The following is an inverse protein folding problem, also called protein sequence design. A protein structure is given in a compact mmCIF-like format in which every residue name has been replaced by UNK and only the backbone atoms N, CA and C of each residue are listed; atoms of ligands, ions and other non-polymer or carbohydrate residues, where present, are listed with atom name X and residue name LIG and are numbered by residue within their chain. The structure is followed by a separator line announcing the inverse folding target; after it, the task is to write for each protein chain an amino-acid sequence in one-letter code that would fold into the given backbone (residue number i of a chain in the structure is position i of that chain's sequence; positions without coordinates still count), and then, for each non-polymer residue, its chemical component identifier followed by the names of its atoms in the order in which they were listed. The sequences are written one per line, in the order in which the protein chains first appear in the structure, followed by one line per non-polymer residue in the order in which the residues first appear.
data_IF_370519651271
#
_entry.id   IF_370519651271
#
_cell.length_a   1.000
_cell.length_b   1.000
_cell.length_c   1.000
_cell.angle_alpha   90.00
_cell.angle_beta   90.00
_cell.angle_gamma   90.00
#
_symmetry.space_group_name_H-M   'P 1'
#
loop_
_entity.id
_entity.type
_entity.pdbx_description
1 polymer ?
#
# COMPACT_ATOMS: atom_id res chain seq x y z
N UNK A 1 17.05 18.42 16.65
CA UNK A 1 15.85 17.20 16.76
C UNK A 1 16.18 16.54 18.06
N UNK A 2 15.43 16.88 19.37
CA UNK A 2 15.79 15.47 20.40
C UNK A 2 15.20 14.31 19.81
N UNK A 3 16.44 13.21 20.51
CA UNK A 3 15.58 12.09 20.31
C UNK A 3 14.36 11.36 20.92
N UNK A 4 14.08 11.90 22.01
CA UNK A 4 12.43 11.64 22.25
C UNK A 4 11.36 11.76 21.42
N UNK A 5 11.69 13.54 20.58
CA UNK A 5 10.45 13.30 19.84
C UNK A 5 10.60 12.69 18.68
N UNK A 6 11.39 12.18 17.76
CA UNK A 6 11.38 11.27 17.09
C UNK A 6 11.46 9.98 17.33
N UNK A 7 11.04 9.53 18.30
CA UNK A 7 10.91 8.17 18.99
C UNK A 7 9.19 8.54 18.93
N UNK A 8 9.00 9.02 19.70
CA UNK A 8 7.25 9.50 19.81
C UNK A 8 7.10 9.57 18.52
N UNK A 9 7.45 10.17 17.14
CA UNK A 9 7.01 10.67 15.77
C UNK A 9 6.63 8.96 15.21
N UNK A 10 8.09 7.84 15.21
CA UNK A 10 8.41 6.67 15.00
C UNK A 10 7.17 5.66 15.12
N UNK A 11 6.56 5.72 16.51
CA UNK A 11 5.65 5.17 17.18
C UNK A 11 4.59 5.56 16.61
N UNK A 12 4.07 6.69 16.64
CA UNK A 12 2.65 7.38 16.12
C UNK A 12 2.67 7.04 14.31
N UNK A 13 3.39 7.30 13.32
CA UNK A 13 3.98 6.20 12.13
C UNK A 13 3.76 4.41 12.11
N UNK A 14 4.24 3.90 12.96
CA UNK A 14 4.18 2.66 13.13
C UNK A 14 2.51 2.28 13.59
N UNK A 15 2.22 3.01 13.93
CA UNK A 15 0.83 2.58 14.60
C UNK A 15 -0.45 3.04 13.26
N UNK A 16 -0.21 4.05 12.29
CA UNK A 16 -0.85 4.45 11.48
C UNK A 16 -0.55 3.66 10.00
N UNK A 17 0.73 3.40 9.88
CA UNK A 17 0.84 2.13 8.86
C UNK A 17 -0.01 1.16 9.54
N UNK A 18 0.38 0.39 10.72
CA UNK A 18 -0.78 -0.65 11.34
C UNK A 18 -2.39 -0.73 10.73
N UNK A 19 -2.78 0.51 11.44
CA UNK A 19 -4.35 0.78 10.98
C UNK A 19 -4.12 0.90 9.77
N UNK A 20 -3.79 1.25 8.59
CA UNK A 20 -4.12 1.79 7.16
C UNK A 20 -3.88 0.43 6.53
N UNK A 21 -2.88 -0.67 6.67
CA UNK A 21 -2.49 -2.11 6.21
C UNK A 21 -3.48 -2.73 6.39
N UNK A 22 -4.43 -2.94 7.92
CA UNK A 22 -5.04 -3.83 8.27
C UNK A 22 -6.48 -3.29 7.66
N UNK A 23 -6.89 -2.14 7.75
CA UNK A 23 -8.46 -1.65 6.78
C UNK A 23 -7.82 -2.10 5.13
N UNK A 24 -6.85 -1.69 4.50
CA UNK A 24 -6.57 -2.64 3.29
C UNK A 24 -6.64 -3.75 3.12
N UNK A 25 -6.58 -4.63 4.21
CA UNK A 25 -6.32 -6.16 3.93
C UNK A 25 -7.72 -6.39 4.03
N UNK A 26 -8.94 -5.84 4.95
CA UNK A 26 -10.08 -5.73 5.29
C UNK A 26 -11.22 -5.52 4.23
N UNK A 27 -10.77 -4.68 3.65
CA UNK A 27 -11.37 -3.98 2.57
C UNK A 27 -10.73 -5.24 1.11
N UNK A 28 -9.56 -5.66 0.91
CA UNK A 28 -9.62 -6.48 0.18
C UNK A 28 -10.44 -8.05 0.16
N UNK A 29 -10.45 -8.33 1.72
CA UNK A 29 -10.97 -9.81 1.72
C UNK A 29 -12.26 -9.57 1.22
N UNK A 30 -13.14 -8.05 1.94
CA UNK A 30 -14.41 -7.95 1.77
C UNK A 30 -14.60 -7.64 0.31
N UNK A 31 -14.17 -7.34 -0.79
CA UNK A 31 -14.11 -7.36 -2.36
C UNK A 31 -14.03 -8.67 -2.74
N UNK A 32 -13.66 -9.73 -2.56
CA UNK A 32 -13.59 -10.73 -3.08
C UNK A 32 -15.04 -11.50 -2.97
N UNK A 33 -15.97 -11.00 -2.24
CA UNK A 33 -16.74 -11.29 -1.64
C UNK A 33 -18.48 -10.52 -2.65
N UNK A 34 -18.06 -9.50 -2.79
CA UNK A 34 -18.86 -8.50 -3.62
C UNK A 34 -18.91 -9.69 -5.22
N UNK A 35 -20.05 -9.35 -5.17
CA UNK A 35 -20.78 -9.89 -6.59
C UNK A 35 -20.70 -9.09 -7.98
N UNK A 36 -20.38 -10.07 -9.17
CA UNK A 36 -20.17 -8.96 -10.04
C UNK A 36 -21.46 -9.61 -10.73
N UNK A 37 -22.05 -9.31 -11.33
CA UNK A 37 -23.86 -9.31 -12.46
C UNK A 37 -23.36 -9.71 -13.42
N UNK A 38 -22.23 -10.01 -14.03
CA UNK A 38 -22.08 -9.33 -15.50
C UNK A 38 -21.96 -10.67 -16.50
N UNK A 39 -21.46 -11.89 -15.76
CA UNK A 39 -20.98 -13.20 -16.48
C UNK A 39 -21.69 -14.64 -16.62
N UNK A 40 -22.58 -14.38 -15.70
CA UNK A 40 -23.68 -15.67 -16.35
C UNK A 40 -25.33 -15.09 -15.45
N UNK A 41 -26.36 -16.09 -16.17
CA UNK A 41 -27.73 -15.63 -15.47
C UNK A 41 -27.73 -15.53 -13.84
N UNK A 42 -26.87 -16.12 -13.22
CA UNK A 42 -26.24 -15.37 -11.79
C UNK A 42 -25.06 -14.63 -11.74
N UNK A 43 -25.42 -13.58 -10.61
CA UNK A 43 -24.26 -12.88 -9.88
C UNK A 43 -22.77 -14.40 -9.66
N UNK A 44 -21.88 -14.02 -9.66
CA UNK A 44 -20.44 -14.86 -9.17
C UNK A 44 -19.89 -13.81 -8.65
N UNK A 45 -18.93 -14.18 -7.55
CA UNK A 45 -18.41 -13.42 -6.74
C UNK A 45 -16.92 -12.88 -7.04
N UNK A 46 -16.21 -12.19 -7.15
CA UNK A 46 -15.15 -11.49 -7.54
C UNK A 46 -13.89 -12.25 -7.11
N UNK A 47 -14.28 -13.02 -5.97
CA UNK A 47 -12.86 -13.95 -6.16
C UNK A 47 -12.93 -15.34 -7.30
N UNK A 48 -14.15 -15.51 -7.56
CA UNK A 48 -14.33 -16.46 -8.80
C UNK A 48 -14.17 -15.88 -9.74
N UNK A 49 -14.67 -14.62 -10.07
CA UNK A 49 -14.03 -13.87 -11.67
C UNK A 49 -12.47 -14.37 -11.68
N UNK A 50 -11.91 -13.73 -10.50
CA UNK A 50 -10.68 -13.47 -10.28
C UNK A 50 -9.55 -14.53 -10.61
N UNK A 51 -10.20 -15.70 -10.29
CA UNK A 51 -9.58 -17.21 -10.00
C UNK A 51 -9.63 -17.67 -11.57
N UNK A 52 -11.03 -17.30 -11.85
CA UNK A 52 -11.48 -18.50 -13.32
C UNK A 52 -10.76 -17.68 -14.30
N UNK A 53 -10.01 -18.53 -15.56
CA UNK A 53 -9.18 -17.91 -16.38
C UNK A 53 -9.75 -17.78 -17.26
N UNK A 54 -11.03 -18.23 -17.65
CA UNK A 54 -12.12 -18.07 -18.75
C UNK A 54 -12.77 -16.29 -18.31
N UNK A 55 -12.12 -15.77 -17.36
CA UNK A 55 -12.65 -14.26 -17.38
C UNK A 55 -11.42 -13.20 -17.07
N UNK A 56 -10.58 -13.56 -16.71
CA UNK A 56 -9.48 -12.82 -16.31
C UNK A 56 -8.03 -13.49 -16.93
N UNK A 57 -6.98 -12.76 -17.50
CA UNK A 57 -6.13 -13.53 -18.23
C UNK A 57 -4.89 -14.00 -16.55
N UNK A 58 -4.44 -15.22 -16.71
CA UNK A 58 -3.45 -15.40 -15.74
C UNK A 58 -2.53 -14.34 -14.77
N UNK A 59 -2.46 -13.46 -15.78
CA UNK A 59 -1.72 -12.40 -15.23
C UNK A 59 -2.09 -11.03 -14.53
N UNK A 60 -3.51 -11.36 -14.57
CA UNK A 60 -4.73 -10.46 -13.52
C UNK A 60 -4.32 -11.19 -12.10
N UNK A 61 -4.89 -12.53 -12.18
CA UNK A 61 -4.49 -13.15 -11.13
C UNK A 61 -3.72 -13.17 -10.29
N UNK A 62 -2.60 -13.30 -11.20
CA UNK A 62 -1.40 -13.23 -10.22
C UNK A 62 -0.68 -11.68 -9.93
N UNK A 63 -0.62 -10.83 -10.40
CA UNK A 63 -1.34 -9.24 -9.89
C UNK A 63 -2.03 -8.97 -8.75
N UNK A 64 -3.71 -10.25 -8.58
CA UNK A 64 -4.29 -9.94 -7.50
C UNK A 64 -3.53 -10.48 -6.36
N UNK A 65 -3.13 -12.07 -6.20
CA UNK A 65 -1.94 -12.41 -5.49
C UNK A 65 -1.39 -11.13 -4.98
N UNK A 66 0.08 -11.23 -5.72
CA UNK A 66 0.72 -10.00 -5.25
C UNK A 66 0.62 -8.67 -4.80
N UNK A 67 -0.73 -7.92 -4.69
CA UNK A 67 -1.37 -7.21 -4.30
C UNK A 67 -1.94 -7.33 -2.75
N UNK A 68 -2.27 -7.99 -2.36
CA UNK A 68 -2.36 -9.31 -1.22
C UNK A 68 -1.16 -9.26 -0.44
N UNK A 69 -0.12 -9.76 -1.22
CA UNK A 69 1.07 -10.01 -0.69
C UNK A 69 1.83 -8.48 -0.51
N UNK A 70 1.90 -7.89 -0.72
CA UNK A 70 2.48 -6.69 -0.70
C UNK A 70 1.42 -5.81 0.05
N UNK A 71 0.19 -5.70 0.84
CA UNK A 71 -0.44 -5.29 2.14
C UNK A 71 0.13 -6.01 3.54
N UNK A 72 0.10 -7.36 3.00
CA UNK A 72 0.63 -7.84 3.92
C UNK A 72 1.99 -7.78 5.03
N UNK A 73 2.96 -7.60 3.51
CA UNK A 73 4.62 -6.89 3.89
C UNK A 73 4.40 -6.23 4.30
N UNK A 74 3.44 -4.19 4.25
CA UNK A 74 3.46 -3.15 4.52
C UNK A 74 2.66 -3.09 5.95
N UNK A 75 2.19 -4.66 6.59
CA UNK A 75 1.77 -4.71 7.94
C UNK A 75 2.85 -5.36 8.93
N UNK A 76 3.71 -5.91 7.99
CA UNK A 76 4.91 -6.19 8.46
C UNK A 76 5.69 -5.60 8.90
N UNK A 77 5.55 -3.91 7.81
CA UNK A 77 6.55 -3.21 8.11
C UNK A 77 6.27 -2.35 9.32
N UNK A 78 5.37 -1.98 9.51
CA UNK A 78 4.34 -1.25 10.63
C UNK A 78 4.60 -2.01 11.90
N UNK A 79 4.41 -2.77 11.94
CA UNK A 79 4.89 -3.72 13.02
C UNK A 79 6.52 -3.95 13.33
N UNK A 80 7.12 -3.73 12.51
CA UNK A 80 8.87 -3.09 12.23
C UNK A 80 9.25 -1.48 13.44
N UNK A 81 8.80 -0.95 12.53
CA UNK A 81 8.40 -0.19 13.00
C UNK A 81 8.21 0.77 14.16
N UNK A 82 7.28 -0.37 15.09
CA UNK A 82 6.17 0.30 15.82
C UNK A 82 7.57 -0.58 17.14
N UNK A 83 7.98 -1.68 16.61
CA UNK A 83 8.65 -2.65 17.97
C UNK A 83 9.99 -1.80 17.89
N UNK A 84 11.01 -1.00 17.07
CA UNK A 84 12.17 -0.36 17.06
C UNK A 84 11.77 0.66 17.77
N UNK A 85 10.99 1.47 17.52
CA UNK A 85 9.98 2.84 18.22
C UNK A 85 10.28 2.33 19.68
N UNK A 86 9.65 1.35 20.18
CA UNK A 86 9.27 0.95 21.65
C UNK A 86 10.84 0.73 22.03
N UNK A 87 11.43 0.13 21.34
CA UNK A 87 13.00 -0.31 21.59
C UNK A 87 13.84 0.96 22.03
N UNK A 88 13.84 1.13 23.22
CA UNK A 88 14.54 2.67 23.55
C UNK A 88 16.28 3.03 23.60
N UNK A 89 16.53 1.52 23.07
CA UNK A 89 18.20 1.02 23.14
C UNK A 89 18.99 1.90 22.26
N UNK A 90 18.46 2.42 21.12
CA UNK A 90 18.77 2.51 19.67
C UNK A 90 19.56 4.07 19.98
N UNK A 91 20.64 4.38 19.37
CA UNK A 91 21.35 5.15 19.43
C UNK A 91 20.76 6.51 18.63
N UNK A 92 21.13 7.75 18.69
CA UNK A 92 20.49 8.82 17.59
C UNK A 92 20.89 8.52 15.89
N UNK A 93 22.45 8.27 15.99
CA UNK A 93 22.93 8.17 14.67
C UNK A 93 22.25 6.75 14.22
N UNK A 94 22.26 5.79 14.82
CA UNK A 94 21.74 4.31 14.30
C UNK A 94 20.15 4.74 13.75
N UNK A 95 19.42 5.34 14.78
CA UNK A 95 18.25 5.21 14.66
C UNK A 95 17.72 6.75 13.06
N UNK A 96 18.81 7.33 13.08
CA UNK A 96 18.34 8.50 11.93
C UNK A 96 18.92 7.55 10.42
N UNK A 97 19.68 6.54 10.80
CA UNK A 97 20.10 5.68 9.45
C UNK A 97 19.01 5.07 9.31
N UNK A 98 18.21 4.39 10.33
CA UNK A 98 16.78 3.23 9.97
C UNK A 98 15.88 4.64 9.42
N UNK A 99 15.58 5.59 10.21
CA UNK A 99 14.79 6.27 9.42
C UNK A 99 14.65 6.52 7.86
N UNK A 100 16.17 7.09 7.27
CA UNK A 100 16.52 6.65 5.71
C UNK A 100 15.75 5.59 5.29
N UNK A 101 16.03 4.35 5.65
CA UNK A 101 16.04 3.16 5.19
C UNK A 101 15.11 2.60 5.12
N UNK A 102 14.18 2.92 6.23
CA UNK A 102 12.75 2.61 6.51
C UNK A 102 11.56 3.66 5.58
N UNK A 103 12.03 4.64 5.62
CA UNK A 103 11.33 6.00 4.11
C UNK A 103 11.63 5.35 2.82
N UNK A 104 13.12 4.79 2.55
CA UNK A 104 13.13 4.32 1.00
C UNK A 104 12.51 2.97 1.28
N UNK A 105 12.59 2.11 1.98
CA UNK A 105 11.55 0.51 1.79
C UNK A 105 10.11 0.95 1.62
N UNK A 106 9.49 1.87 2.49
CA UNK A 106 8.09 2.43 1.92
C UNK A 106 7.89 3.06 0.86
N UNK A 107 8.80 3.55 0.31
CA UNK A 107 8.99 4.19 -0.77
C UNK A 107 8.59 3.19 -1.99
N UNK A 108 9.66 2.67 -2.09
CA UNK A 108 9.77 1.77 -3.42
C UNK A 108 8.96 0.69 -3.34
N UNK A 109 8.18 0.09 -2.46
CA UNK A 109 7.27 -0.78 -1.80
C UNK A 109 5.57 -0.32 -2.08
N UNK A 110 5.74 0.97 -1.83
CA UNK A 110 4.32 1.72 -2.16
C UNK A 110 4.32 1.89 -4.18
N UNK A 111 5.70 2.47 -4.27
CA UNK A 111 5.62 2.19 -5.94
C UNK A 111 5.66 0.64 -6.53
N UNK A 112 6.09 -0.05 -6.31
CA UNK A 112 5.97 -1.60 -6.66
C UNK A 112 4.56 -2.11 -6.52
N UNK A 113 3.69 -1.74 -5.29
CA UNK A 113 2.12 -1.48 -5.04
C UNK A 113 1.32 -1.12 -6.22
N UNK A 114 1.94 0.23 -6.48
CA UNK A 114 1.14 0.86 -7.54
C UNK A 114 1.10 0.34 -8.94
N UNK A 115 2.36 -0.41 -9.22
CA UNK A 115 2.61 -0.57 -9.97
C UNK A 115 1.99 -2.13 -10.84
N UNK A 116 1.95 -2.59 -9.54
CA UNK A 116 0.45 -3.74 -9.36
C UNK A 116 -1.20 -3.34 -9.74
N UNK A 117 -1.64 -2.32 -9.08
CA UNK A 117 -2.62 -1.56 -8.96
C UNK A 117 -3.04 -1.01 -10.89
N UNK A 118 -2.12 -0.51 -11.00
CA UNK A 118 -2.31 0.18 -12.49
C UNK A 118 -2.22 -1.26 -13.58
N UNK A 119 -1.31 -1.99 -13.59
CA UNK A 119 -1.11 -2.91 -14.39
C UNK A 119 -2.47 -4.14 -13.96
N UNK A 120 -3.05 -4.46 -13.03
CA UNK A 120 -4.28 -4.96 -13.24
C UNK A 120 -5.59 -4.14 -13.56
N UNK A 121 -5.79 -2.79 -13.14
CA UNK A 121 -6.83 -2.15 -13.85
C UNK A 121 -6.82 -2.19 -15.36
N UNK A 122 -5.35 -2.41 -16.13
CA UNK A 122 -5.32 -2.29 -17.38
C UNK A 122 -5.51 -3.98 -18.08
N UNK A 123 -5.49 -4.81 -17.27
CA UNK A 123 -5.83 -5.69 -17.83
C UNK A 123 -7.54 -6.20 -18.07
N UNK A 124 -7.10 -6.84 -19.69
CA UNK A 124 -8.44 -7.33 -20.23
C UNK A 124 -8.95 -8.03 -19.50
N UNK A 125 -10.60 -7.90 -19.26
CA UNK A 125 -11.40 -9.04 -18.65
C UNK A 125 -12.40 -9.38 -19.52
N UNK A 126 -13.07 -10.46 -20.33
CA UNK A 126 -13.89 -10.73 -21.05
C UNK A 126 -15.39 -10.42 -20.91
N UNK A 127 -16.46 -9.85 -21.20
CA UNK A 127 -17.27 -9.51 -21.17
C UNK A 127 -18.29 -9.95 -22.43
N UNK A 128 -19.66 -10.09 -22.35
CA UNK A 128 -20.15 -10.46 -23.23
C UNK A 128 -20.48 -9.40 -24.77
N UNK A 129 -20.19 -8.22 -24.37
CA UNK A 129 -19.88 -6.86 -25.20
C UNK A 129 -18.77 -6.62 -26.34
N UNK A 130 -17.56 -7.34 -25.66
CA UNK A 130 -16.63 -7.45 -25.83
C UNK A 130 -15.14 -7.05 -24.60
N UNK A 131 -14.08 -6.89 -24.85
CA UNK A 131 -13.05 -6.89 -23.73
C UNK A 131 -13.22 -5.23 -23.11
N UNK A 132 -12.84 -5.07 -21.98
CA UNK A 132 -13.20 -4.11 -21.54
C UNK A 132 -12.11 -4.30 -20.45
N UNK A 133 -11.80 -3.22 -19.98
CA UNK A 133 -10.04 -3.00 -18.83
C UNK A 133 -10.99 -3.36 -17.13
N UNK A 134 -10.42 -3.97 -16.36
CA UNK A 134 -10.74 -4.48 -14.96
C UNK A 134 -11.27 -3.06 -14.12
N UNK A 135 -10.04 -1.78 -14.43
CA UNK A 135 -10.66 -0.72 -14.15
C UNK A 135 -11.86 -0.11 -14.53
N UNK A 136 -11.83 -0.02 -15.64
CA UNK A 136 -13.79 0.27 -16.37
C UNK A 136 -14.90 -0.72 -16.00
N UNK A 137 -14.47 -2.10 -15.62
CA UNK A 137 -15.42 -3.05 -14.79
C UNK A 137 -16.06 -2.59 -13.97
N UNK A 138 -14.91 -2.20 -12.53
CA UNK A 138 -15.03 -1.71 -11.34
C UNK A 138 -15.87 -0.42 -11.52
N UNK A 139 -15.53 0.16 -12.36
CA UNK A 139 -16.75 1.71 -12.08
C UNK A 139 -17.59 1.80 -13.09
N UNK A 140 -17.98 0.95 -13.81
CA UNK A 140 -19.59 0.50 -14.22
C UNK A 140 -20.62 -0.25 -13.61
N UNK A 141 -21.52 1.06 -12.64
CA UNK A 141 -22.51 0.53 -12.08
C UNK A 141 -23.64 -0.83 -12.74
N UNK A 142 -23.67 -0.77 -13.85
CA UNK A 142 -24.38 -1.93 -14.61
C UNK A 142 -23.29 -3.33 -14.52
N UNK A 143 -22.47 -3.23 -14.14
CA UNK A 143 -21.28 -4.47 -13.89
C UNK A 143 -21.10 -4.87 -12.49
N UNK A 144 -20.59 -4.14 -11.50
CA UNK A 144 -20.57 -4.02 -10.54
C UNK A 144 -21.28 -2.89 -9.57
N UNK A 145 -21.34 -3.36 -8.34
CA UNK A 145 -22.24 -2.52 -7.11
C UNK A 145 -21.15 -1.38 -6.93
N UNK A 146 -21.10 -0.03 -6.15
CA UNK A 146 -20.92 1.11 -6.20
C UNK A 146 -19.12 0.90 -5.33
N UNK A 147 -19.58 -0.44 -4.43
CA UNK A 147 -18.31 -0.65 -3.79
C UNK A 147 -16.92 -0.85 -4.38
N UNK A 148 -16.80 -2.04 -5.32
CA UNK A 148 -15.71 -2.19 -5.83
C UNK A 148 -15.01 -0.82 -6.37
N UNK A 149 -15.29 0.18 -7.12
CA UNK A 149 -15.18 1.54 -7.68
C UNK A 149 -14.27 2.24 -6.16
N UNK A 150 -15.13 2.22 -5.41
CA UNK A 150 -15.13 3.07 -4.16
C UNK A 150 -13.52 2.24 -3.59
N UNK A 151 -13.32 1.20 -3.57
CA UNK A 151 -12.38 0.62 -2.85
C UNK A 151 -10.88 0.80 -3.39
N UNK A 152 -11.50 0.80 -5.14
CA UNK A 152 -10.62 0.94 -6.18
C UNK A 152 -9.12 2.52 -5.69
N UNK A 153 -10.44 3.24 -5.78
CA UNK A 153 -9.82 4.37 -5.61
C UNK A 153 -9.52 4.58 -4.28
N UNK A 154 -9.70 3.95 -3.24
CA UNK A 154 -9.39 4.35 -1.91
C UNK A 154 -7.84 3.43 -1.99
N UNK A 155 -7.38 2.11 -2.79
CA UNK A 155 -5.98 1.65 -2.60
C UNK A 155 -5.58 2.56 -3.38
N UNK A 156 -5.86 2.93 -4.32
CA UNK A 156 -5.20 3.85 -4.72
C UNK A 156 -4.39 5.51 -4.22
N UNK A 157 -5.13 5.83 -3.15
CA UNK A 157 -4.90 7.16 -2.79
C UNK A 157 -4.65 6.62 -1.64
N UNK A 158 -4.48 5.37 -0.68
CA UNK A 158 -3.93 5.30 0.04
C UNK A 158 -2.24 5.03 -0.22
N UNK A 159 -2.20 4.52 -1.03
CA UNK A 159 -0.64 3.84 -2.08
C UNK A 159 -0.27 5.40 -2.18
N UNK A 160 -0.65 6.63 -2.76
CA UNK A 160 -0.57 7.47 -3.46
C UNK A 160 0.44 8.53 -1.71
N UNK A 161 -0.88 8.02 -0.89
CA UNK A 161 0.01 9.05 0.65
C UNK A 161 0.63 8.03 1.67
N UNK A 162 0.98 6.80 1.20
CA UNK A 162 2.55 5.92 1.62
C UNK A 162 3.63 6.20 0.93
N UNK A 163 3.49 6.34 -0.55
CA UNK A 163 4.64 7.43 -0.91
C UNK A 163 4.99 8.63 -0.10
N UNK A 164 3.91 9.54 -0.58
CA UNK A 164 4.24 10.96 0.34
C UNK A 164 4.72 10.54 1.53
N UNK A 165 4.46 9.74 2.63
CA UNK A 165 4.84 9.23 3.61
C UNK A 165 6.33 9.10 3.90
N UNK A 166 6.82 8.08 2.81
CA UNK A 166 7.67 7.62 2.34
C UNK A 166 9.14 8.56 2.46
N UNK A 167 8.34 9.74 1.36
CA UNK A 167 9.42 10.79 1.26
C UNK A 167 10.05 11.35 2.36
N UNK A 168 8.61 11.59 2.83
CA UNK A 168 8.77 12.74 4.36
C UNK A 168 9.63 12.40 5.46
N UNK A 169 9.65 10.35 5.98
CA UNK A 169 10.47 10.26 6.82
C UNK A 169 12.03 10.00 6.32
N UNK A 170 11.76 9.89 4.54
CA UNK A 170 13.25 10.02 4.04
C UNK A 170 14.15 11.18 4.59
N UNK A 171 13.45 12.76 3.65
CA UNK A 171 13.99 13.28 4.13
C UNK A 171 14.48 13.94 5.28
N UNK A 172 13.34 13.48 7.01
CA UNK A 172 13.19 13.85 7.97
C UNK A 172 14.61 13.15 8.38
N UNK A 173 14.82 11.83 8.30
CA UNK A 173 15.87 10.88 8.45
C UNK A 173 17.08 11.66 7.80
N UNK A 174 17.37 11.96 6.70
CA UNK A 174 18.37 12.59 6.48
C UNK A 174 19.20 13.66 7.11
N UNK A 175 18.14 15.14 6.92
CA UNK A 175 18.02 16.10 7.67
C UNK A 175 18.69 15.81 9.32
N UNK A 176 17.97 14.68 9.59
CA UNK A 176 18.75 14.32 11.22
C UNK A 176 20.19 13.49 11.30
N UNK A 177 20.24 13.04 10.02
CA UNK A 177 21.24 12.71 10.10
C UNK A 177 22.73 13.30 9.66
N UNK A 178 22.73 14.56 9.01
CA UNK A 178 23.54 15.43 8.28
C UNK A 178 23.70 16.14 10.37
N UNK A 179 22.56 16.70 10.77
CA UNK A 179 22.70 17.10 12.32
C UNK A 179 23.58 16.66 12.82
N UNK A 180 23.35 15.25 13.11
CA UNK A 180 24.50 14.48 13.89
C UNK A 180 25.77 14.54 13.41
N UNK A 181 26.08 14.59 12.04
CA UNK A 181 27.21 14.45 11.81
C UNK A 181 27.82 15.84 11.77
N UNK A 182 27.47 16.55 11.68
CA UNK A 182 27.73 18.53 11.74
C UNK A 182 27.19 18.93 12.68
N UNK A 183 27.27 19.07 14.11
CA UNK A 183 26.62 19.65 15.27
C UNK A 183 27.73 20.98 14.83
N UNK A 184 27.02 22.17 14.13
CA UNK A 184 27.54 23.11 13.94
C UNK A 184 28.82 22.93 13.65
N UNK A 185 29.41 23.86 12.57
CA UNK A 185 30.95 24.24 12.37
C UNK A 185 30.27 25.68 12.53
N UNK A 186 30.76 26.15 13.93
CA UNK A 186 30.47 27.92 14.41
C UNK A 186 30.67 28.43 12.98
N UNK A 187 29.75 29.45 12.38
CA UNK A 187 29.86 30.34 11.27
C UNK A 187 31.69 31.41 12.04
N UNK A 188 32.25 31.33 11.51
CA UNK A 188 33.46 32.32 11.69
C UNK A 188 33.33 33.31 10.96
#
# INVERSE_FOLDING_TARGET
MEHRKVIKFLTIIGYIFIIISYIEISFFIALNFIDFNYLEINPIPLSEFIYGSSYISLTGSTLWIFLIISMVCFLVLGFYIFRTAKSSKIGSKSLAKLMVVIGMVVLIGAFVKMNFLVLLGKTDVSTFYGPITFQSALYDFDITPIMPGVFWIYFISVNCALMIAGLVLTAIGIKWSLLIENPEKPEE
#
